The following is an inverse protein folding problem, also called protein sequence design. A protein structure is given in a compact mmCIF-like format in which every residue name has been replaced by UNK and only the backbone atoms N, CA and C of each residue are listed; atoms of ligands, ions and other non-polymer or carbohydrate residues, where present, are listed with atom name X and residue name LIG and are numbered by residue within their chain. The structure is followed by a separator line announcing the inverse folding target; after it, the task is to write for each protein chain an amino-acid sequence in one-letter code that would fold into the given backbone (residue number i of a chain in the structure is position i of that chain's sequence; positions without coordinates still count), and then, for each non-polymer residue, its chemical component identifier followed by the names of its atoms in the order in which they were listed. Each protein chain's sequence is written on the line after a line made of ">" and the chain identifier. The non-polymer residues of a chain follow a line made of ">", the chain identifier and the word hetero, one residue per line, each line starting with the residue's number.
data_IF_605225161818
#
_entry.id   IF_605225161818
#
_cell.length_a   1.000
_cell.length_b   1.000
_cell.length_c   1.000
_cell.angle_alpha   90.00
_cell.angle_beta   90.00
_cell.angle_gamma   90.00
#
_symmetry.space_group_name_H-M   'P 1'
#
loop_
_entity.id
_entity.type
_entity.pdbx_description
1 polymer ?
#
# COMPACT_ATOMS: atom_id res chain seq x y z
N UNK A 1 -6.24 -30.93 33.88
CA UNK A 1 -7.35 -30.26 32.43
C UNK A 1 -7.98 -28.84 32.70
N UNK A 2 -7.64 -28.14 32.07
CA UNK A 2 -7.83 -26.62 31.85
C UNK A 2 -8.27 -26.43 30.58
N UNK A 3 -9.67 -26.67 30.43
CA UNK A 3 -10.61 -26.33 29.46
C UNK A 3 -10.23 -24.78 28.93
N UNK A 4 -10.13 -24.78 27.44
CA UNK A 4 -10.15 -23.95 26.75
C UNK A 4 -11.47 -23.10 26.90
N UNK A 5 -12.08 -22.20 27.93
CA UNK A 5 -13.19 -21.46 27.40
C UNK A 5 -13.38 -21.00 26.54
N UNK A 6 -11.78 -19.77 26.18
CA UNK A 6 -12.11 -19.15 25.15
C UNK A 6 -12.79 -19.93 23.23
N UNK A 7 -12.17 -21.00 23.59
CA UNK A 7 -12.56 -21.47 22.09
C UNK A 7 -13.75 -21.84 21.62
N UNK A 8 -15.01 -21.46 23.10
CA UNK A 8 -16.45 -21.48 22.90
C UNK A 8 -16.80 -20.26 22.61
N UNK A 9 -16.43 -19.42 23.33
CA UNK A 9 -16.99 -18.17 23.67
C UNK A 9 -16.87 -17.59 21.93
N UNK A 10 -15.51 -17.49 21.48
CA UNK A 10 -15.10 -16.98 19.75
C UNK A 10 -16.38 -17.19 19.34
N UNK A 11 -16.90 -18.68 18.79
CA UNK A 11 -17.63 -19.04 17.86
C UNK A 11 -19.62 -18.80 18.37
N UNK A 12 -19.47 -19.05 19.47
CA UNK A 12 -20.79 -18.43 20.43
C UNK A 12 -20.84 -17.24 20.16
N UNK A 13 -20.09 -15.80 20.46
CA UNK A 13 -20.04 -14.53 20.05
C UNK A 13 -20.03 -14.11 18.70
N UNK A 14 -19.55 -14.74 17.64
CA UNK A 14 -19.83 -14.86 16.09
C UNK A 14 -20.75 -15.12 15.74
N UNK A 15 -21.80 -16.43 15.98
CA UNK A 15 -23.06 -16.55 16.14
C UNK A 15 -23.91 -15.80 17.05
N UNK A 16 -23.53 -15.23 17.74
CA UNK A 16 -24.95 -14.09 18.47
C UNK A 16 -24.78 -12.91 17.17
N UNK A 17 -23.64 -12.21 16.89
CA UNK A 17 -23.70 -11.22 15.92
C UNK A 17 -24.27 -11.79 14.50
N UNK A 18 -24.13 -12.94 14.56
CA UNK A 18 -24.89 -13.42 12.98
C UNK A 18 -26.38 -13.26 13.11
N UNK A 19 -27.26 -13.56 14.59
CA UNK A 19 -28.34 -13.47 14.88
C UNK A 19 -28.66 -11.89 14.64
N UNK A 20 -28.23 -11.33 14.84
CA UNK A 20 -28.16 -9.64 15.40
C UNK A 20 -28.56 -8.89 13.48
N UNK A 21 -28.08 -9.81 12.60
CA UNK A 21 -27.62 -9.34 11.56
C UNK A 21 -29.33 -9.86 10.73
N UNK A 22 -30.22 -10.19 10.90
CA UNK A 22 -30.88 -10.28 10.10
C UNK A 22 -32.51 -9.57 10.94
N UNK A 23 -32.59 -8.46 11.58
CA UNK A 23 -33.76 -7.89 11.08
C UNK A 23 -34.72 -7.92 10.49
N UNK A 24 -35.89 -7.90 11.38
CA UNK A 24 -36.92 -8.28 10.10
C UNK A 24 -37.80 -7.19 9.70
N UNK A 25 -38.09 -7.38 8.81
CA UNK A 25 -38.59 -6.51 7.76
C UNK A 25 -39.30 -5.08 8.27
N UNK A 26 -40.07 -6.00 9.33
CA UNK A 26 -41.02 -5.50 10.66
C UNK A 26 -40.46 -4.56 11.69
N UNK A 27 -38.85 -5.14 12.18
CA UNK A 27 -38.12 -3.91 12.84
C UNK A 27 -37.84 -3.10 12.69
N UNK A 28 -37.29 -3.40 11.03
CA UNK A 28 -36.65 -2.04 10.08
C UNK A 28 -37.35 -1.05 10.14
N UNK A 29 -38.78 -1.32 9.96
CA UNK A 29 -39.69 -0.10 9.13
C UNK A 29 -39.92 0.68 10.75
N UNK A 30 -40.09 0.11 11.77
CA UNK A 30 -40.49 0.06 13.20
C UNK A 30 -39.54 1.23 13.33
N UNK A 31 -38.03 1.01 13.53
CA UNK A 31 -36.70 1.93 13.72
C UNK A 31 -36.57 3.38 12.78
N UNK A 32 -37.33 3.09 11.95
CA UNK A 32 -37.34 4.06 10.97
C UNK A 32 -36.22 3.94 9.40
N UNK A 33 -35.89 2.67 9.72
CA UNK A 33 -35.03 2.51 8.45
C UNK A 33 -35.42 1.78 7.03
N UNK A 34 -36.18 2.66 6.94
CA UNK A 34 -37.10 2.32 5.56
C UNK A 34 -36.45 1.78 3.73
N UNK A 35 -35.44 2.35 4.24
CA UNK A 35 -34.59 2.12 2.64
C UNK A 35 -33.94 0.68 3.12
N UNK A 36 -32.95 0.09 4.17
CA UNK A 36 -33.05 -1.15 4.22
C UNK A 36 -33.93 -2.06 4.19
N UNK A 37 -35.53 -1.64 4.59
CA UNK A 37 -36.31 -2.55 4.68
C UNK A 37 -36.63 -2.73 3.11
N UNK A 38 -37.08 -1.60 2.64
CA UNK A 38 -37.16 -1.87 1.22
C UNK A 38 -36.09 -2.77 0.33
N UNK A 39 -34.84 -2.12 0.43
CA UNK A 39 -33.95 -3.25 -0.17
C UNK A 39 -33.62 -4.55 0.03
N UNK A 40 -34.10 -4.48 1.40
CA UNK A 40 -34.30 -6.04 1.83
C UNK A 40 -35.36 -7.03 0.89
N UNK A 41 -36.40 -6.05 1.13
CA UNK A 41 -37.59 -6.85 0.63
C UNK A 41 -37.38 -7.12 -0.56
N UNK A 42 -37.16 -5.94 -1.63
CA UNK A 42 -36.97 -6.20 -3.14
C UNK A 42 -35.77 -7.34 -2.84
N UNK A 43 -34.97 -7.53 -2.54
CA UNK A 43 -34.12 -8.94 -2.92
C UNK A 43 -34.53 -10.16 -2.07
N UNK A 44 -35.45 -10.33 -1.51
CA UNK A 44 -36.03 -11.36 -0.75
C UNK A 44 -37.48 -11.61 -2.19
N UNK A 45 -37.86 -10.56 -2.66
CA UNK A 45 -38.97 -11.05 -3.44
C UNK A 45 -38.59 -10.97 -5.11
N UNK A 46 -37.51 -10.61 -5.13
CA UNK A 46 -36.72 -11.02 -6.20
C UNK A 46 -36.48 -12.38 -6.52
N UNK A 47 -35.50 -12.91 -5.43
CA UNK A 47 -35.05 -14.09 -5.64
C UNK A 47 -35.44 -15.32 -4.75
N UNK A 48 -36.84 -15.07 -3.93
CA UNK A 48 -37.35 -15.68 -3.26
C UNK A 48 -38.82 -16.48 -3.43
N UNK A 49 -39.94 -16.71 -2.71
CA UNK A 49 -41.14 -17.22 -2.83
C UNK A 49 -41.64 -15.79 -1.93
N UNK A 50 -42.84 -15.70 -3.18
CA UNK A 50 -43.47 -14.47 -3.02
C UNK A 50 -44.78 -14.88 -1.92
N UNK A 51 -44.72 -14.13 -0.78
CA UNK A 51 -46.08 -14.25 0.08
C UNK A 51 -46.58 -13.16 0.05
N UNK A 52 -47.94 -13.21 0.51
CA UNK A 52 -48.89 -11.79 0.69
C UNK A 52 -48.14 -10.99 1.94
N UNK A 53 -47.57 -11.85 2.76
CA UNK A 53 -46.54 -10.96 4.13
C UNK A 53 -45.81 -9.66 3.84
N UNK A 54 -44.70 -10.52 3.15
CA UNK A 54 -43.98 -9.42 2.65
C UNK A 54 -43.97 -8.89 1.56
N UNK A 55 -45.23 -8.94 0.77
CA UNK A 55 -45.92 -7.94 -0.58
C UNK A 55 -46.08 -7.11 0.67
N UNK A 56 -47.00 -7.11 2.06
CA UNK A 56 -47.96 -5.93 2.57
C UNK A 56 -46.45 -5.22 2.94
N UNK A 57 -45.55 -5.82 3.68
CA UNK A 57 -44.01 -5.30 4.23
C UNK A 57 -43.45 -4.27 3.10
N UNK A 58 -43.73 -4.74 1.62
CA UNK A 58 -42.52 -4.24 0.76
C UNK A 58 -43.71 -2.52 0.52
N UNK A 59 -44.85 -2.97 0.72
CA UNK A 59 -46.18 -1.63 0.84
C UNK A 59 -46.23 -0.74 2.06
N UNK A 60 -45.71 -1.02 2.91
CA UNK A 60 -45.54 -0.56 4.02
C UNK A 60 -44.61 0.45 4.68
N UNK A 61 -43.10 -0.47 3.98
CA UNK A 61 -41.67 0.48 3.67
C UNK A 61 -42.20 1.50 3.18
N UNK A 62 -42.79 1.03 1.17
CA UNK A 62 -42.58 2.39 0.54
C UNK A 62 -43.36 3.09 0.91
N UNK A 63 -44.75 3.15 1.78
CA UNK A 63 -45.60 4.26 2.15
C UNK A 63 -45.41 5.03 2.95
N UNK A 64 -43.98 4.67 3.74
CA UNK A 64 -43.52 5.64 5.30
C UNK A 64 -42.24 6.01 4.10
N UNK A 65 -41.18 5.15 3.63
CA UNK A 65 -40.08 5.86 2.78
C UNK A 65 -40.59 7.00 1.89
N UNK A 66 -40.92 7.25 1.21
CA UNK A 66 -42.00 7.78 0.24
C UNK A 66 -41.89 9.45 0.69
N UNK A 67 -42.64 9.96 1.72
CA UNK A 67 -43.25 11.00 1.73
C UNK A 67 -41.41 11.62 2.55
N UNK A 68 -40.73 10.87 3.05
CA UNK A 68 -39.65 11.04 4.01
C UNK A 68 -38.75 11.57 3.06
N UNK A 69 -38.41 10.94 1.31
CA UNK A 69 -37.55 11.08 0.53
C UNK A 69 -37.84 12.56 0.03
N UNK A 70 -39.04 12.34 -0.20
CA UNK A 70 -39.81 13.79 -0.81
C UNK A 70 -39.33 14.86 -0.45
N UNK A 71 -39.35 14.83 0.98
CA UNK A 71 -39.49 16.14 1.77
C UNK A 71 -37.74 16.29 1.84
N UNK A 72 -37.03 15.43 2.23
CA UNK A 72 -35.53 15.86 2.18
C UNK A 72 -35.28 16.07 0.54
N UNK A 73 -35.61 16.00 -0.57
CA UNK A 73 -34.87 15.85 -1.86
C UNK A 73 -35.99 17.67 -1.93
N UNK A 74 -36.91 17.95 -1.83
CA UNK A 74 -37.51 18.73 -2.49
C UNK A 74 -36.87 20.11 -2.46
N UNK A 75 -36.48 20.51 -1.56
CA UNK A 75 -35.31 21.64 -0.84
C UNK A 75 -34.40 22.03 -2.13
N UNK A 76 -33.64 21.30 -2.06
CA UNK A 76 -32.51 20.62 -3.85
C UNK A 76 -33.22 20.99 -5.01
N UNK A 77 -34.43 20.30 -5.41
CA UNK A 77 -35.11 20.98 -6.54
C UNK A 77 -35.21 22.45 -7.03
N UNK A 78 -35.26 23.30 -5.97
CA UNK A 78 -35.82 24.58 -6.13
C UNK A 78 -34.93 25.33 -5.98
N UNK A 79 -33.79 25.16 -4.79
CA UNK A 79 -32.79 26.02 -4.49
C UNK A 79 -31.38 25.78 -4.30
N UNK A 80 -30.57 26.96 -4.03
CA UNK A 80 -29.21 26.44 -4.39
C UNK A 80 -28.54 25.84 -3.68
N UNK A 81 -27.72 24.46 -3.39
CA UNK A 81 -26.81 23.80 -2.65
C UNK A 81 -25.56 24.16 -2.62
N UNK A 82 -24.85 23.54 -1.30
CA UNK A 82 -23.27 23.12 -1.82
C UNK A 82 -23.67 21.76 -2.37
N UNK A 83 -22.03 21.61 -3.14
CA UNK A 83 -21.59 20.32 -3.88
C UNK A 83 -21.95 18.97 -3.13
N UNK A 84 -21.69 19.16 -1.97
CA UNK A 84 -21.75 17.92 -1.00
C UNK A 84 -23.03 17.63 -0.65
N UNK A 85 -23.81 18.13 -0.89
CA UNK A 85 -25.34 18.22 -0.27
C UNK A 85 -26.35 17.72 -1.40
N UNK A 86 -25.27 18.23 -2.53
CA UNK A 86 -26.31 17.69 -4.31
C UNK A 86 -25.84 16.42 -4.30
N UNK A 87 -24.39 16.50 -4.15
CA UNK A 87 -24.13 14.99 -4.32
C UNK A 87 -24.42 13.75 -3.36
N UNK A 88 -25.06 14.23 -2.17
CA UNK A 88 -25.46 13.22 -1.54
C UNK A 88 -26.80 12.92 -1.63
N UNK A 89 -27.60 14.11 -2.37
CA UNK A 89 -29.32 13.78 -2.61
C UNK A 89 -29.26 13.17 -3.94
N UNK A 90 -28.25 13.01 -5.06
CA UNK A 90 -28.01 12.97 -6.22
C UNK A 90 -28.13 11.07 -5.83
N UNK A 91 -27.18 10.71 -4.90
CA UNK A 91 -27.26 9.60 -4.73
C UNK A 91 -28.51 9.25 -4.02
N UNK A 92 -28.91 9.83 -3.71
CA UNK A 92 -30.59 9.41 -2.78
C UNK A 92 -31.12 8.74 -3.94
N UNK A 93 -31.63 10.15 -4.64
CA UNK A 93 -32.35 9.62 -5.77
C UNK A 93 -32.02 8.69 -6.87
N UNK A 94 -30.88 8.25 -6.84
CA UNK A 94 -30.25 7.39 -8.18
C UNK A 94 -30.21 5.89 -7.58
N UNK A 95 -30.59 5.96 -6.35
CA UNK A 95 -31.12 4.73 -4.99
C UNK A 95 -33.03 4.48 -4.97
N UNK A 96 -33.52 5.69 -5.39
CA UNK A 96 -34.89 5.32 -5.20
C UNK A 96 -35.38 4.97 -6.95
N UNK A 97 -34.02 5.34 -7.60
CA UNK A 97 -34.75 4.99 -8.95
C UNK A 97 -34.77 3.95 -9.56
N UNK A 98 -33.26 3.17 -8.90
CA UNK A 98 -32.64 1.73 -8.78
C UNK A 98 -34.13 0.78 -7.89
N UNK A 99 -34.33 1.21 -7.10
CA UNK A 99 -35.48 0.76 -6.45
C UNK A 99 -36.34 0.25 -6.84
N UNK A 100 -37.43 1.60 -7.52
CA UNK A 100 -38.42 1.95 -8.43
C UNK A 100 -38.13 0.86 -9.75
N UNK A 101 -37.27 1.02 -10.28
CA UNK A 101 -36.90 -0.03 -11.40
C UNK A 101 -36.90 -1.76 -10.82
N UNK A 102 -36.66 -1.84 -9.73
CA UNK A 102 -36.52 -3.03 -9.24
C UNK A 102 -38.17 -3.76 -8.73
N UNK A 103 -38.58 -3.13 -8.55
CA UNK A 103 -40.31 -3.30 -7.83
C UNK A 103 -40.91 -3.38 -8.85
N UNK A 104 -40.97 -2.16 -10.55
CA UNK A 104 -41.92 -2.52 -11.66
C UNK A 104 -40.71 -3.94 -12.04
N UNK A 105 -39.74 -4.25 -12.43
CA UNK A 105 -39.38 -6.38 -12.79
C UNK A 105 -40.13 -6.91 -12.06
N UNK A 106 -40.72 -6.66 -10.72
CA UNK A 106 -41.18 -7.86 -9.91
C UNK A 106 -42.32 -7.70 -9.78
N UNK A 107 -43.04 -6.56 -10.35
CA UNK A 107 -44.68 -6.34 -10.66
C UNK A 107 -45.35 -7.20 -11.13
N UNK A 108 -44.58 -7.71 -12.04
CA UNK A 108 -45.76 -8.68 -12.97
C UNK A 108 -46.04 -10.09 -11.67
N UNK A 109 -44.72 -10.55 -11.19
CA UNK A 109 -44.98 -11.46 -10.02
C UNK A 109 -45.52 -11.16 -8.69
N UNK A 110 -45.67 -10.34 -8.49
CA UNK A 110 -46.67 -9.80 -7.46
C UNK A 110 -48.41 -9.36 -7.78
N UNK A 111 -48.61 -9.69 -9.23
CA UNK A 111 -49.78 -9.01 -9.49
C UNK A 111 -50.63 -10.34 -8.87
N UNK A 112 -51.70 -9.81 -8.47
CA UNK A 112 -52.67 -10.40 -8.03
C UNK A 112 -52.62 -10.83 -6.67
N UNK A 113 -51.63 -10.35 -5.84
CA UNK A 113 -51.27 -10.90 -4.67
C UNK A 113 -52.41 -9.43 -3.69
N UNK A 114 -52.82 -8.60 -4.26
CA UNK A 114 -53.68 -7.67 -3.53
C UNK A 114 -52.70 -6.00 -3.66
N UNK A 115 -51.52 -6.43 -4.12
CA UNK A 115 -50.39 -5.36 -4.12
C UNK A 115 -50.74 -4.01 -5.10
N UNK A 116 -50.71 -2.85 -4.28
CA UNK A 116 -50.93 -1.63 -4.92
C UNK A 116 -50.33 -0.42 -4.38
N UNK A 117 -48.95 -0.18 -4.76
CA UNK A 117 -48.54 1.10 -4.33
C UNK A 117 -48.38 1.73 -6.03
N UNK A 118 -49.35 3.23 -5.28
CA UNK A 118 -49.06 4.23 -6.68
C UNK A 118 -47.61 4.50 -6.39
N UNK A 119 -46.63 4.34 -6.76
CA UNK A 119 -45.26 4.91 -7.04
C UNK A 119 -44.68 5.92 -7.81
N UNK A 120 -43.78 7.02 -7.30
CA UNK A 120 -43.40 7.49 -8.41
C UNK A 120 -43.14 7.23 -9.61
N UNK A 121 -43.72 8.00 -10.57
CA UNK A 121 -43.15 7.27 -11.79
C UNK A 121 -41.56 7.96 -12.29
N UNK A 122 -41.15 6.67 -12.98
CA UNK A 122 -39.41 6.76 -13.49
C UNK A 122 -39.15 7.94 -13.53
N UNK A 123 -40.16 8.64 -14.85
CA UNK A 123 -40.02 10.00 -15.01
C UNK A 123 -39.82 10.91 -14.90
N UNK A 124 -40.75 11.40 -13.40
CA UNK A 124 -40.39 12.31 -12.49
C UNK A 124 -39.29 12.28 -11.62
N UNK A 125 -38.37 10.72 -11.26
CA UNK A 125 -37.47 10.53 -10.64
C UNK A 125 -36.63 11.00 -11.56
N UNK A 126 -36.53 10.78 -13.01
CA UNK A 126 -35.26 10.98 -13.90
C UNK A 126 -35.36 12.41 -14.16
N UNK A 127 -36.20 13.33 -14.26
CA UNK A 127 -36.57 14.64 -14.03
C UNK A 127 -35.76 15.37 -12.69
N UNK A 128 -36.47 14.86 -11.53
CA UNK A 128 -35.35 15.75 -10.49
C UNK A 128 -34.29 14.68 -10.53
N UNK A 129 -33.79 13.90 -11.02
CA UNK A 129 -31.73 13.33 -11.27
C UNK A 129 -31.37 14.41 -12.43
N UNK A 130 -32.32 14.80 -13.24
CA UNK A 130 -31.27 15.79 -14.17
C UNK A 130 -31.50 17.33 -13.12
N UNK A 131 -32.05 17.71 -12.49
CA UNK A 131 -32.34 19.02 -12.17
C UNK A 131 -31.10 18.91 -10.90
N UNK A 132 -31.14 18.18 -10.65
CA UNK A 132 -30.09 17.75 -9.35
C UNK A 132 -28.81 18.26 -9.70
N UNK A 133 -28.30 17.50 -10.99
CA UNK A 133 -27.06 17.25 -11.72
C UNK A 133 -26.33 18.68 -12.84
N UNK A 134 -27.61 19.39 -12.95
CA UNK A 134 -27.95 21.12 -13.36
C UNK A 134 -27.21 21.63 -12.36
N UNK A 135 -28.14 21.63 -11.17
CA UNK A 135 -27.65 22.61 -9.77
C UNK A 135 -26.29 22.05 -9.12
N UNK A 136 -25.89 20.66 -9.67
CA UNK A 136 -24.79 20.14 -8.93
C UNK A 136 -23.28 21.00 -9.85
N UNK A 137 -23.16 20.92 -11.71
CA UNK A 137 -22.97 21.97 -11.64
C UNK A 137 -22.34 23.28 -11.46
N UNK A 138 -23.58 24.29 -11.28
CA UNK A 138 -23.33 25.30 -11.07
C UNK A 138 -22.67 25.35 -9.72
N UNK A 139 -22.93 23.99 -8.80
CA UNK A 139 -22.34 24.39 -7.23
C UNK A 139 -20.68 24.66 -7.55
N UNK A 140 -20.36 22.99 -8.52
CA UNK A 140 -19.03 22.86 -8.49
C UNK A 140 -18.53 24.45 -9.37
N UNK A 141 -19.23 25.06 -9.84
CA UNK A 141 -18.41 26.58 -11.02
C UNK A 141 -18.57 27.32 -9.75
N UNK A 142 -19.38 27.69 -8.71
CA UNK A 142 -19.53 28.86 -7.98
C UNK A 142 -18.13 28.49 -6.82
N UNK A 143 -18.23 27.07 -6.14
CA UNK A 143 -17.31 26.52 -5.14
C UNK A 143 -15.91 26.93 -5.89
N UNK A 144 -15.50 26.18 -7.45
CA UNK A 144 -14.43 26.10 -7.64
C UNK A 144 -13.74 27.64 -8.08
N UNK A 145 -15.03 28.80 -8.60
CA UNK A 145 -14.27 30.08 -9.00
C UNK A 145 -14.34 30.72 -7.05
N UNK A 146 -14.72 30.55 -6.07
CA UNK A 146 -14.73 31.13 -4.62
C UNK A 146 -13.12 30.62 -4.33
N UNK A 147 -12.99 29.06 -4.88
CA UNK A 147 -11.64 28.64 -4.04
C UNK A 147 -10.00 29.22 -5.10
N UNK A 148 -10.67 29.43 -6.26
CA UNK A 148 -9.58 29.32 -6.86
C UNK A 148 -8.79 30.49 -6.67
N UNK A 149 -9.92 31.78 -6.57
CA UNK A 149 -9.05 32.84 -5.78
C UNK A 149 -8.17 32.96 -4.48
N UNK A 150 -8.19 31.90 -3.78
CA UNK A 150 -7.38 31.61 -2.30
C UNK A 150 -6.48 30.59 -3.14
N UNK A 151 -6.66 30.02 -3.71
CA UNK A 151 -5.42 28.79 -4.68
C UNK A 151 -4.23 29.64 -5.27
N UNK A 152 -4.70 30.77 -6.61
CA UNK A 152 -3.48 31.72 -6.74
C UNK A 152 -2.83 32.73 -6.23
N UNK A 153 -3.51 33.06 -4.73
CA UNK A 153 -2.88 33.97 -3.60
C UNK A 153 -2.00 32.83 -3.10
N UNK A 154 -2.05 31.91 -3.24
CA UNK A 154 -0.87 30.82 -2.31
C UNK A 154 -1.46 29.82 -1.35
N UNK A 155 -2.92 29.68 -1.16
CA UNK A 155 -3.39 28.67 -0.45
C UNK A 155 -3.64 27.59 -0.96
N UNK A 156 -2.31 26.27 -1.10
CA UNK A 156 -2.11 24.88 -1.27
C UNK A 156 -3.77 24.29 -1.33
N UNK A 157 -3.91 24.45 0.16
CA UNK A 157 -5.25 23.59 0.11
C UNK A 157 -6.43 23.96 -0.25
N UNK A 158 -6.82 25.16 -0.41
CA UNK A 158 -7.74 25.96 -1.27
C UNK A 158 -7.44 25.43 -2.90
N UNK A 159 -5.96 25.01 -3.58
CA UNK A 159 -5.88 24.48 -4.69
C UNK A 159 -6.26 23.45 -4.50
N UNK A 160 -5.62 22.30 -3.74
CA UNK A 160 -6.01 21.18 -3.79
C UNK A 160 -7.51 20.55 -3.64
N UNK A 161 -8.34 20.92 -3.13
CA UNK A 161 -10.13 21.34 -2.88
C UNK A 161 -10.21 21.49 -4.50
N UNK A 162 -9.68 22.97 -5.06
CA UNK A 162 -10.12 22.69 -6.55
C UNK A 162 -10.26 21.99 -7.46
N UNK A 163 -8.91 21.21 -7.19
CA UNK A 163 -8.18 20.06 -8.11
C UNK A 163 -9.31 18.97 -7.84
N UNK A 164 -9.83 18.63 -6.67
CA UNK A 164 -10.74 17.51 -6.24
C UNK A 164 -12.18 17.75 -6.87
N UNK A 165 -12.45 18.95 -6.55
CA UNK A 165 -13.74 19.46 -6.95
C UNK A 165 -14.08 19.31 -8.83
N UNK A 166 -13.24 19.92 -9.47
CA UNK A 166 -13.43 19.95 -10.80
C UNK A 166 -12.58 18.66 -11.26
N UNK A 167 -12.01 17.49 -10.79
CA UNK A 167 -12.23 16.12 -11.05
C UNK A 167 -13.86 15.27 -11.17
N UNK A 168 -14.32 16.24 -10.20
CA UNK A 168 -16.13 15.46 -9.85
C UNK A 168 -16.85 16.31 -10.83
N UNK A 169 -16.37 17.47 -11.05
CA UNK A 169 -17.12 18.63 -12.52
C UNK A 169 -16.91 17.27 -13.50
N UNK A 170 -15.33 17.66 -13.73
CA UNK A 170 -15.06 16.52 -14.90
C UNK A 170 -15.76 15.10 -15.46
N UNK A 171 -16.01 14.27 -14.24
CA UNK A 171 -17.14 13.13 -14.51
C UNK A 171 -18.55 13.61 -15.08
N UNK A 172 -18.87 14.87 -14.65
CA UNK A 172 -20.39 15.16 -15.56
C UNK A 172 -20.43 15.35 -16.56
N UNK A 173 -19.37 16.18 -16.75
CA UNK A 173 -19.22 16.97 -17.90
C UNK A 173 -17.88 16.51 -18.90
N UNK A 174 -17.80 15.50 -19.15
CA UNK A 174 -16.28 15.05 -20.04
C UNK A 174 -16.19 15.32 -21.26
N UNK A 175 -15.46 16.08 -21.65
CA UNK A 175 -14.73 16.80 -23.06
C UNK A 175 -14.78 17.97 -22.82
N UNK A 176 -14.36 18.69 -21.46
CA UNK A 176 -14.68 20.25 -21.54
C UNK A 176 -12.92 20.53 -21.30
N UNK A 177 -11.89 20.95 -22.14
CA UNK A 177 -11.27 21.56 -22.59
C UNK A 177 -10.55 22.37 -20.72
N UNK A 178 -11.89 23.25 -20.79
CA UNK A 178 -11.19 24.29 -19.72
C UNK A 178 -11.37 24.10 -18.14
N UNK A 179 -12.29 22.59 -18.46
CA UNK A 179 -12.20 21.88 -16.70
C UNK A 179 -10.49 21.26 -17.10
N UNK A 180 -9.99 20.49 -18.10
CA UNK A 180 -8.79 20.11 -17.92
C UNK A 180 -7.80 20.79 -17.88
N UNK A 181 -7.57 22.10 -18.10
CA UNK A 181 -6.51 23.07 -17.81
C UNK A 181 -7.02 23.71 -16.58
N UNK A 182 -7.65 23.65 -16.30
CA UNK A 182 -8.14 24.01 -14.47
C UNK A 182 -7.87 23.02 -13.69
N UNK A 183 -8.13 21.80 -13.77
CA UNK A 183 -7.21 20.68 -13.21
C UNK A 183 -5.67 20.73 -13.22
N UNK A 184 -5.18 20.79 -14.44
CA UNK A 184 -3.69 21.10 -13.69
C UNK A 184 -3.15 22.41 -13.45
N UNK A 185 -3.53 23.70 -13.61
CA UNK A 185 -3.36 24.85 -12.97
C UNK A 185 -3.79 24.40 -11.60
N UNK A 186 -4.70 23.90 -11.20
CA UNK A 186 -4.65 23.78 -9.50
C UNK A 186 -3.80 22.47 -9.35
N UNK A 187 -3.46 21.77 -9.34
CA UNK A 187 -2.34 20.63 -9.37
C UNK A 187 -1.03 21.17 -9.34
N UNK A 188 -0.80 22.01 -10.34
CA UNK A 188 0.30 23.28 -10.43
C UNK A 188 0.53 23.89 -8.48
N UNK A 189 -0.75 24.65 -8.92
CA UNK A 189 -0.90 25.55 -7.33
C UNK A 189 -0.77 24.80 -6.25
N UNK A 190 -1.56 23.45 -6.47
CA UNK A 190 -1.16 22.64 -5.10
C UNK A 190 -0.29 21.79 -4.76
N UNK A 191 0.55 21.79 -5.41
CA UNK A 191 1.98 21.22 -5.17
C UNK A 191 2.82 21.70 -4.40
N UNK A 192 3.71 21.33 -3.85
CA UNK A 192 4.89 21.59 -2.79
C UNK A 192 6.10 21.67 -3.60
N UNK A 193 6.85 22.41 -4.16
CA UNK A 193 8.28 22.11 -4.17
C UNK A 193 9.54 22.00 -3.52
N UNK A 194 10.00 21.24 -3.56
CA UNK A 194 11.27 21.38 -2.38
C UNK A 194 12.55 20.80 -3.51
N UNK A 195 13.25 22.28 -3.24
CA UNK A 195 14.81 21.88 -3.71
C UNK A 195 15.51 21.00 -3.03
N UNK A 196 16.50 20.08 -3.47
CA UNK A 196 17.14 19.17 -2.73
C UNK A 196 18.41 19.41 -3.27
N UNK A 197 19.04 19.89 -2.22
CA UNK A 197 20.73 20.78 -1.64
C UNK A 197 21.26 19.50 -1.20
N UNK A 198 22.88 19.29 -1.88
CA UNK A 198 23.71 18.10 -0.48
C UNK A 198 24.35 19.33 -0.23
N UNK A 199 24.70 19.66 1.21
CA UNK A 199 25.06 21.30 1.95
C UNK A 199 26.61 20.87 1.56
N UNK A 200 27.32 21.43 1.46
CA UNK A 200 28.80 22.01 1.42
C UNK A 200 29.31 21.68 0.77
N UNK A 201 29.69 22.58 -0.41
CA UNK A 201 31.24 22.14 -1.31
C UNK A 201 32.24 22.36 -0.47
N UNK A 202 32.40 22.93 0.40
CA UNK A 202 33.99 23.14 1.07
C UNK A 202 34.02 22.08 2.14
N UNK A 203 33.11 21.02 2.34
CA UNK A 203 33.60 20.05 3.26
C UNK A 203 34.64 19.30 2.32
N UNK A 204 35.46 18.28 3.05
CA UNK A 204 36.10 17.28 2.53
C UNK A 204 34.76 15.95 1.77
N UNK A 205 34.31 15.71 2.44
CA UNK A 205 32.88 14.98 1.73
C UNK A 205 32.49 15.15 1.02
N UNK A 206 32.59 16.40 0.59
CA UNK A 206 31.66 16.64 -0.75
C UNK A 206 32.27 16.22 -1.88
N UNK A 207 33.82 16.37 -1.61
CA UNK A 207 34.69 16.14 -3.18
C UNK A 207 34.36 14.03 -3.27
N UNK A 208 34.17 13.32 -2.52
CA UNK A 208 34.08 11.82 -2.31
C UNK A 208 33.08 11.49 -2.88
N UNK A 209 31.41 12.50 -3.17
CA UNK A 209 30.38 11.64 -2.53
C UNK A 209 30.56 11.63 -4.62
N UNK A 210 29.14 10.68 -5.08
CA UNK A 210 29.06 9.94 -6.27
C UNK A 210 29.14 11.38 -7.30
N UNK A 211 29.38 11.55 -8.27
CA UNK A 211 28.74 12.47 -9.23
C UNK A 211 27.43 12.47 -10.15
N UNK A 212 26.77 11.43 -9.41
CA UNK A 212 25.60 10.92 -10.15
C UNK A 212 24.31 11.75 -8.92
N UNK A 213 25.30 11.50 -7.70
CA UNK A 213 23.90 12.58 -6.81
C UNK A 213 24.21 13.87 -7.02
N UNK A 214 25.06 13.97 -7.48
CA UNK A 214 25.04 16.07 -8.34
C UNK A 214 24.59 16.29 -9.64
N UNK A 215 24.19 15.20 -10.58
CA UNK A 215 23.98 15.96 -11.33
C UNK A 215 22.90 15.16 -12.27
N UNK A 216 21.78 16.31 -13.18
CA UNK A 216 20.83 15.63 -13.97
C UNK A 216 19.69 14.48 -13.19
N UNK A 217 19.58 14.32 -12.49
CA UNK A 217 18.36 13.73 -11.74
C UNK A 217 17.10 14.29 -12.15
N UNK A 218 16.18 13.83 -13.30
CA UNK A 218 15.10 15.01 -13.48
C UNK A 218 14.24 15.03 -11.82
N UNK A 219 13.69 15.72 -11.59
CA UNK A 219 12.11 15.85 -10.87
C UNK A 219 11.65 14.79 -10.53
N UNK A 220 11.05 15.02 -9.18
CA UNK A 220 10.72 13.48 -8.96
C UNK A 220 9.60 13.61 -8.16
N UNK A 221 8.22 13.26 -8.57
CA UNK A 221 7.12 13.18 -8.22
C UNK A 221 7.03 12.48 -6.68
N UNK A 222 7.07 12.64 -5.28
CA UNK A 222 6.89 11.73 -4.58
C UNK A 222 5.75 11.49 -4.09
N UNK A 223 4.78 12.19 -4.20
CA UNK A 223 3.51 11.71 -4.00
C UNK A 223 2.16 12.99 -4.79
N UNK A 224 1.13 12.72 -5.23
CA UNK A 224 -0.13 14.19 -5.55
C UNK A 224 0.29 15.19 -6.03
N UNK A 225 0.66 15.44 -4.40
CA UNK A 225 1.03 16.88 -4.01
C UNK A 225 2.84 17.69 -3.60
N UNK A 226 3.74 16.95 -3.83
CA UNK A 226 4.97 16.97 -3.68
C UNK A 226 6.10 16.90 -4.83
N UNK A 227 6.72 17.51 -5.02
CA UNK A 227 7.70 17.55 -6.41
C UNK A 227 8.96 17.90 -5.64
N UNK A 228 10.33 16.61 -5.42
CA UNK A 228 11.52 17.03 -5.06
C UNK A 228 12.15 17.67 -6.73
N UNK A 229 12.90 18.48 -6.70
CA UNK A 229 13.95 19.08 -7.36
C UNK A 229 15.13 18.90 -7.46
N UNK A 230 16.04 18.18 -7.85
CA UNK A 230 17.32 18.32 -7.61
C UNK A 230 18.58 18.89 -8.14
N UNK A 231 18.05 19.80 -9.54
CA UNK A 231 18.00 21.19 -9.52
C UNK A 231 17.28 22.38 -9.13
N UNK A 232 18.17 23.74 -9.40
CA UNK A 232 17.66 25.02 -9.34
C UNK A 232 17.28 25.49 -10.25
N UNK A 233 15.68 24.76 -10.58
CA UNK A 233 15.11 25.69 -11.55
C UNK A 233 14.60 27.14 -11.29
N UNK A 234 14.11 27.70 -12.59
CA UNK A 234 13.87 29.37 -12.01
C UNK A 234 12.11 29.41 -11.67
N UNK A 235 12.26 28.38 -10.99
CA UNK A 235 10.60 28.02 -10.13
C UNK A 235 10.84 28.78 -8.35
N UNK A 236 9.51 28.51 -8.19
CA UNK A 236 9.57 29.36 -6.76
C UNK A 236 9.75 27.92 -5.83
N UNK A 237 10.24 27.47 -4.80
CA UNK A 237 10.35 26.67 -4.13
C UNK A 237 9.68 27.06 -2.85
N UNK A 238 9.18 26.07 -2.32
CA UNK A 238 8.54 26.13 -1.37
C UNK A 238 9.28 25.49 -0.07
N UNK A 239 10.05 24.74 -0.07
CA UNK A 239 11.17 24.30 0.92
C UNK A 239 12.15 23.84 0.37
N UNK A 240 13.36 24.19 1.00
CA UNK A 240 14.72 23.57 1.15
C UNK A 240 15.05 22.29 1.72
N UNK A 241 15.25 21.64 1.07
CA UNK A 241 16.01 20.24 1.67
C UNK A 241 17.47 20.28 1.50
N UNK A 242 17.73 20.15 2.82
CA UNK A 242 19.78 19.93 2.87
C UNK A 242 20.04 18.81 3.53
N UNK A 243 20.59 18.03 2.39
CA UNK A 243 21.88 17.04 3.22
C UNK A 243 23.15 17.06 3.85
N UNK A 244 23.36 17.72 4.94
CA UNK A 244 24.94 17.63 5.52
C UNK A 244 25.01 16.22 5.71
N UNK A 245 26.76 15.91 5.39
CA UNK A 245 27.00 14.81 5.20
C UNK A 245 28.36 15.17 6.10
N UNK A 246 28.63 14.00 7.20
CA UNK A 246 29.26 14.00 8.29
C UNK A 246 30.57 13.08 7.74
N UNK A 247 30.33 12.38 6.99
CA UNK A 247 31.33 11.18 6.21
C UNK A 247 30.06 10.48 5.40
N UNK A 248 30.89 10.13 4.30
CA UNK A 248 30.89 8.80 3.16
C UNK A 248 32.07 8.12 3.01
N UNK A 249 32.32 6.89 2.79
CA UNK A 249 32.91 5.93 2.66
C UNK A 249 32.79 4.92 1.81
N UNK A 250 33.19 4.19 0.71
CA UNK A 250 33.30 2.56 0.72
C UNK A 250 34.73 2.00 1.05
N UNK A 251 34.56 1.33 1.67
CA UNK A 251 35.83 -0.07 2.24
C UNK A 251 36.38 -0.67 1.01
N UNK A 252 37.87 -0.36 0.97
CA UNK A 252 38.47 -1.50 0.16
C UNK A 252 37.96 -2.97 0.62
N UNK A 253 38.35 -2.93 -0.33
CA UNK A 253 37.79 -5.12 -0.97
C UNK A 253 38.22 -5.95 0.72
N UNK A 254 37.78 -6.39 1.32
CA UNK A 254 38.92 -7.48 2.61
C UNK A 254 38.62 -8.44 2.19
N UNK A 255 39.65 -9.62 2.18
CA UNK A 255 39.86 -10.95 2.35
C UNK A 255 40.28 -11.60 2.96
N UNK A 256 40.11 -12.44 4.19
CA UNK A 256 40.87 -12.97 5.46
C UNK A 256 40.50 -14.24 4.76
N UNK A 257 42.00 -15.01 4.84
CA UNK A 257 41.87 -16.10 4.64
C UNK A 257 42.33 -17.11 5.80
N UNK A 258 41.86 -18.02 6.11
CA UNK A 258 42.30 -18.97 7.37
C UNK A 258 42.66 -20.57 7.19
N UNK A 259 43.49 -21.70 7.11
CA UNK A 259 43.89 -22.38 6.69
C UNK A 259 43.99 -23.59 7.80
N UNK A 260 43.34 -24.64 7.77
CA UNK A 260 43.22 -26.11 8.64
C UNK A 260 43.66 -27.11 8.20
N UNK A 261 43.46 -27.81 9.00
CA UNK A 261 43.07 -29.45 8.40
C UNK A 261 42.63 -29.65 9.44
N UNK A 262 41.57 -30.67 8.51
CA UNK A 262 40.46 -31.27 8.55
C UNK A 262 40.62 -32.93 8.68
N UNK A 263 40.21 -33.39 10.14
CA UNK A 263 40.82 -35.04 9.82
C UNK A 263 39.64 -35.98 10.74
N UNK A 264 38.66 -36.69 10.28
CA UNK A 264 37.75 -37.70 10.32
C UNK A 264 37.89 -39.20 10.18
N UNK A 265 37.94 -39.85 11.58
CA UNK A 265 37.51 -41.38 11.25
C UNK A 265 36.37 -42.06 10.59
N UNK A 266 36.44 -42.22 9.41
CA UNK A 266 35.35 -42.57 8.39
C UNK A 266 35.53 -44.17 7.89
N UNK A 267 34.32 -45.16 7.93
CA UNK A 267 34.85 -46.59 6.98
C UNK A 267 34.86 -46.37 5.82
N UNK A 268 35.56 -47.00 5.21
CA UNK A 268 35.88 -46.78 3.71
C UNK A 268 35.39 -48.01 3.15
N UNK A 269 34.43 -48.79 2.96
CA UNK A 269 33.99 -49.96 2.43
C UNK A 269 33.86 -51.03 3.89
N UNK A 270 33.79 -52.23 3.30
CA UNK A 270 33.73 -53.05 4.05
C UNK A 270 34.84 -54.28 4.09
N UNK A 271 35.87 -55.34 5.00
CA UNK A 271 36.03 -56.42 4.84
C UNK A 271 35.09 -57.68 5.28
N UNK A 272 35.26 -58.83 3.96
CA UNK A 272 34.48 -59.85 4.69
C UNK A 272 35.46 -60.40 5.63
N UNK A 273 34.74 -60.70 6.69
CA UNK A 273 35.35 -61.30 8.07
C UNK A 273 35.76 -62.72 7.56
N UNK A 274 36.99 -63.04 7.91
CA UNK A 274 37.95 -64.59 7.51
C UNK A 274 38.11 -65.18 9.12
N UNK A 275 37.96 -66.68 9.33
CA UNK A 275 38.43 -67.40 10.26
C UNK A 275 39.60 -67.47 10.17
N UNK A 276 40.26 -68.58 10.99
CA UNK A 276 41.70 -68.75 11.08
C UNK A 276 42.32 -69.52 9.93
N UNK A 277 41.01 -70.13 9.60
CA UNK A 277 41.73 -71.19 7.95
C UNK A 277 41.59 -69.98 6.94
N UNK A 278 41.04 -69.08 6.89
CA UNK A 278 41.05 -67.76 5.45
C UNK A 278 39.34 -68.23 5.05
N UNK A 279 38.21 -68.60 5.34
CA UNK A 279 37.44 -69.03 4.67
C UNK A 279 36.59 -67.58 5.70
N UNK A 280 35.39 -67.43 4.52
CA UNK A 280 34.46 -66.67 4.84
C UNK A 280 33.66 -66.48 6.02
N UNK A 281 33.45 -66.20 7.20
CA UNK A 281 32.24 -66.16 8.10
C UNK A 281 30.73 -65.94 7.60
N UNK A 282 30.22 -66.66 7.69
CA UNK A 282 29.06 -65.95 7.20
C UNK A 282 27.64 -65.99 8.51
N UNK A 283 26.62 -65.35 8.27
CA UNK A 283 25.72 -65.19 9.80
C UNK A 283 24.64 -66.46 9.52
N UNK A 284 23.81 -66.58 10.62
CA UNK A 284 22.65 -67.22 10.61
C UNK A 284 21.83 -67.48 8.79
N UNK A 285 21.85 -66.57 8.34
CA UNK A 285 21.06 -66.32 7.34
C UNK A 285 21.58 -66.63 5.60
N UNK A 286 23.01 -67.14 6.10
CA UNK A 286 24.22 -67.56 5.07
C UNK A 286 24.70 -66.94 4.52
N UNK A 287 24.61 -64.97 4.75
CA UNK A 287 25.35 -64.07 4.18
C UNK A 287 26.62 -63.54 4.80
N UNK A 288 27.81 -63.17 4.14
CA UNK A 288 29.34 -62.75 4.65
C UNK A 288 29.22 -61.78 5.70
N UNK A 289 29.98 -62.25 6.87
CA UNK A 289 29.45 -61.11 7.66
C UNK A 289 30.55 -60.17 7.24
N UNK A 290 30.65 -58.78 7.67
CA UNK A 290 31.32 -57.87 6.70
C UNK A 290 31.92 -56.86 8.13
N UNK A 291 33.05 -56.25 8.02
CA UNK A 291 33.67 -55.96 9.15
C UNK A 291 33.83 -54.44 9.13
N UNK A 292 33.36 -53.01 8.95
CA UNK A 292 33.95 -51.67 8.41
C UNK A 292 35.40 -51.88 8.33
N UNK A 293 35.90 -51.16 7.53
CA UNK A 293 37.27 -50.94 7.55
C UNK A 293 37.37 -49.39 7.77
N UNK A 294 38.06 -49.00 8.83
CA UNK A 294 38.30 -47.92 8.87
C UNK A 294 39.73 -47.11 8.51
N UNK A 295 39.28 -45.81 7.62
CA UNK A 295 40.58 -44.73 7.36
C UNK A 295 40.47 -43.43 8.13
N UNK A 296 41.51 -43.21 8.37
CA UNK A 296 41.65 -41.85 8.50
C UNK A 296 41.43 -40.88 7.39
N UNK A 297 40.43 -40.08 7.28
CA UNK A 297 40.45 -39.28 5.72
C UNK A 297 40.91 -37.86 6.82
N UNK A 298 41.44 -37.11 5.66
CA UNK A 298 42.21 -35.88 5.82
C UNK A 298 42.02 -34.66 4.88
N UNK A 299 41.68 -33.86 4.71
CA UNK A 299 41.55 -32.76 4.06
C UNK A 299 42.31 -31.29 4.26
N UNK A 300 42.47 -30.49 3.88
CA UNK A 300 43.23 -29.45 4.00
C UNK A 300 42.09 -28.38 3.95
N UNK A 301 41.66 -27.54 4.14
CA UNK A 301 40.43 -26.27 4.14
C UNK A 301 41.18 -25.05 3.89
N UNK A 302 40.35 -23.89 3.02
CA UNK A 302 40.90 -22.72 2.87
C UNK A 302 39.47 -21.89 3.14
N UNK A 303 39.42 -21.87 4.22
CA UNK A 303 37.62 -21.02 4.25
C UNK A 303 38.56 -19.00 4.40
N UNK A 304 37.67 -18.60 3.24
CA UNK A 304 37.88 -17.23 2.88
C UNK A 304 36.74 -16.71 3.44
N UNK A 305 36.59 -15.30 4.00
CA UNK A 305 35.67 -14.65 4.22
C UNK A 305 36.19 -13.18 3.43
N UNK A 306 34.97 -12.49 2.71
CA UNK A 306 35.10 -11.10 1.29
C UNK A 306 34.39 -10.22 2.57
N UNK A 307 34.42 -9.28 2.86
CA UNK A 307 33.90 -7.72 3.11
C UNK A 307 34.13 -6.66 2.24
N UNK A 308 32.83 -5.99 2.45
CA UNK A 308 32.95 -4.45 1.58
C UNK A 308 31.84 -3.75 2.42
N UNK A 309 32.08 -2.71 2.44
CA UNK A 309 31.08 -1.78 3.31
C UNK A 309 30.75 -0.18 2.82
N UNK A 310 29.69 -0.05 2.54
CA UNK A 310 29.46 1.60 2.50
C UNK A 310 29.14 2.33 3.73
N UNK A 311 28.77 3.58 3.49
CA UNK A 311 28.43 4.40 4.81
C UNK A 311 28.26 5.59 4.48
N UNK A 312 27.16 6.44 4.61
CA UNK A 312 26.64 7.49 5.01
C UNK A 312 26.14 7.74 6.03
N UNK A 313 26.88 8.68 6.82
CA UNK A 313 26.71 9.73 7.92
C UNK A 313 26.47 10.74 7.79
N UNK A 314 24.87 11.67 8.43
CA UNK A 314 25.12 12.97 8.18
C UNK A 314 23.64 13.02 8.55
N UNK A 315 22.37 14.48 8.33
CA UNK A 315 21.82 14.38 8.72
C UNK A 315 20.71 15.51 7.02
N UNK A 316 19.54 15.27 7.48
CA UNK A 316 18.71 15.74 6.67
C UNK A 316 17.89 16.86 7.54
N UNK A 317 17.98 18.48 6.54
CA UNK A 317 17.36 19.67 7.06
C UNK A 317 16.07 20.00 6.12
N UNK A 318 14.97 19.79 6.59
CA UNK A 318 13.89 20.37 5.70
C UNK A 318 13.42 22.07 6.08
N UNK A 319 14.02 22.92 5.18
CA UNK A 319 13.66 24.59 6.06
C UNK A 319 12.56 24.89 4.83
N UNK A 320 11.62 25.54 5.44
CA UNK A 320 11.22 26.87 4.79
C UNK A 320 11.31 27.76 4.14
N UNK A 321 11.54 28.01 3.06
CA UNK A 321 12.16 29.14 2.13
C UNK A 321 11.69 30.29 2.17
N UNK A 322 10.09 30.60 3.19
CA UNK A 322 10.56 31.90 3.37
C UNK A 322 10.51 32.53 4.16
N UNK A 323 10.91 32.18 5.32
CA UNK A 323 12.00 32.65 6.94
C UNK A 323 12.87 31.34 7.00
N UNK A 324 13.22 30.61 6.57
CA UNK A 324 14.66 29.63 6.92
C UNK A 324 13.99 28.80 8.45
N UNK A 325 12.76 28.12 8.44
CA UNK A 325 12.89 27.94 9.88
C UNK A 325 13.01 26.20 9.28
N UNK A 326 13.18 25.73 10.76
CA UNK A 326 13.77 23.93 10.10
C UNK A 326 11.95 23.64 10.34
N UNK A 327 11.58 22.87 9.60
CA UNK A 327 10.22 22.46 9.43
C UNK A 327 10.41 21.04 9.88
N UNK A 328 11.41 20.03 9.20
CA UNK A 328 11.78 18.64 9.98
C UNK A 328 13.65 18.38 9.60
N UNK A 329 13.78 17.83 10.31
CA UNK A 329 14.86 17.19 10.36
C UNK A 329 15.15 15.62 10.51
N UNK A 330 16.18 14.58 10.46
CA UNK A 330 16.51 13.33 10.75
C UNK A 330 17.68 13.40 10.13
N UNK A 331 18.54 12.55 11.19
CA UNK A 331 19.54 11.93 11.58
C UNK A 331 19.85 10.75 9.88
N UNK A 332 21.03 10.82 9.12
CA UNK A 332 21.34 9.50 7.91
C UNK A 332 21.71 9.00 8.95
N UNK A 333 21.62 7.52 9.30
CA UNK A 333 23.23 6.50 9.46
C UNK A 333 22.56 5.44 8.89
N UNK A 334 23.15 5.37 7.24
CA UNK A 334 23.06 4.32 6.31
C UNK A 334 24.16 3.48 6.04
N UNK A 335 24.06 2.34 5.74
CA UNK A 335 25.18 1.37 5.62
C UNK A 335 24.57 0.38 5.01
N UNK A 336 25.58 -0.08 4.02
CA UNK A 336 25.35 -1.25 2.93
C UNK A 336 26.77 -2.01 3.57
N UNK A 337 26.80 -3.45 3.52
CA UNK A 337 27.22 -4.52 3.80
C UNK A 337 27.52 -5.59 3.55
N UNK A 338 28.28 -5.95 2.57
CA UNK A 338 28.56 -7.03 1.27
C UNK A 338 29.67 -7.81 2.57
N UNK A 339 29.19 -9.04 3.13
CA UNK A 339 30.18 -10.15 3.16
C UNK A 339 29.13 -11.54 2.50
N UNK A 340 30.47 -12.43 2.17
CA UNK A 340 30.80 -13.59 1.69
C UNK A 340 31.63 -14.12 2.23
N UNK A 341 30.93 -15.36 2.46
CA UNK A 341 32.24 -16.22 3.84
C UNK A 341 32.11 -17.80 2.92
N UNK A 342 33.27 -18.15 2.37
CA UNK A 342 33.16 -19.91 1.74
C UNK A 342 34.44 -20.65 2.26
N UNK A 343 34.36 -21.56 1.59
CA UNK A 343 35.46 -22.58 1.63
C UNK A 343 35.47 -23.23 0.26
N UNK A 344 37.26 -23.65 0.65
CA UNK A 344 37.77 -24.75 -0.49
C UNK A 344 38.63 -25.96 0.24
N UNK A 345 38.53 -27.15 -0.58
CA UNK A 345 39.18 -27.76 0.28
C UNK A 345 40.25 -28.75 -0.76
N UNK A 346 41.25 -29.65 0.14
CA UNK A 346 41.66 -30.38 -1.04
C UNK A 346 41.85 -31.87 0.03
N UNK A 347 41.07 -32.79 -0.84
CA UNK A 347 41.63 -33.51 0.40
C UNK A 347 40.18 -35.23 0.22
N UNK A 348 40.12 -35.84 1.36
CA UNK A 348 38.83 -36.45 1.58
C UNK A 348 38.05 -35.52 2.04
N UNK A 349 36.62 -35.28 1.14
CA UNK A 349 35.48 -34.43 1.75
C UNK A 349 34.65 -34.96 2.57
N UNK A 350 35.32 -36.87 3.03
CA UNK A 350 34.32 -36.95 4.52
C UNK A 350 35.25 -36.89 6.07
N UNK A 351 36.53 -36.13 5.72
CA UNK A 351 36.94 -35.62 6.69
C UNK A 351 36.31 -34.37 7.46
N UNK A 352 35.45 -33.96 6.25
CA UNK A 352 34.94 -32.29 6.75
C UNK A 352 33.66 -32.24 7.43
N UNK A 353 33.22 -31.70 8.64
CA UNK A 353 32.31 -31.74 9.33
C UNK A 353 31.01 -31.09 8.37
N UNK A 354 29.74 -31.38 9.24
CA UNK A 354 28.79 -31.01 8.40
C UNK A 354 28.74 -28.96 7.93
N UNK A 355 29.19 -28.47 9.06
CA UNK A 355 29.76 -27.13 9.00
C UNK A 355 30.37 -26.51 7.69
N UNK A 356 31.89 -26.97 8.07
CA UNK A 356 32.65 -26.80 6.83
C UNK A 356 32.19 -27.21 5.33
N UNK A 357 31.35 -28.55 5.54
CA UNK A 357 30.36 -29.22 4.35
C UNK A 357 29.59 -27.68 3.91
N UNK A 358 28.57 -27.28 4.40
CA UNK A 358 27.96 -25.99 4.43
C UNK A 358 28.78 -24.73 3.61
N UNK A 359 30.19 -24.47 4.62
CA UNK A 359 31.10 -23.28 3.79
C UNK A 359 31.74 -23.40 2.38
N UNK A 360 31.61 -24.91 2.29
CA UNK A 360 32.32 -25.57 0.99
C UNK A 360 30.92 -25.33 -0.13
N UNK A 361 29.84 -25.86 0.35
CA UNK A 361 28.56 -25.25 -0.84
C UNK A 361 28.11 -24.18 -0.48
N UNK A 362 29.12 -23.12 -0.46
CA UNK A 362 28.47 -21.86 -0.43
C UNK A 362 29.31 -21.23 -1.19
N UNK A 363 28.80 -20.52 -2.38
CA UNK A 363 29.75 -20.11 -3.60
C UNK A 363 30.17 -19.19 -3.85
N UNK A 364 30.79 -18.42 -4.16
CA UNK A 364 32.17 -17.46 -4.46
C UNK A 364 31.07 -16.94 -4.68
N UNK A 365 31.53 -15.23 -4.28
CA UNK A 365 30.62 -14.19 -5.20
C UNK A 365 31.67 -13.07 -4.89
N UNK A 366 31.59 -12.05 -6.26
CA UNK A 366 32.46 -11.14 -6.71
C UNK A 366 32.50 -10.15 -5.92
N UNK A 367 33.16 -9.37 -5.41
CA UNK A 367 32.75 -7.96 -4.66
C UNK A 367 31.99 -7.04 -5.46
N UNK A 368 30.81 -6.49 -4.79
CA UNK A 368 29.76 -5.32 -5.38
C UNK A 368 30.83 -4.20 -5.79
N UNK A 369 31.05 -3.73 -6.88
CA UNK A 369 31.19 -2.67 -7.68
C UNK A 369 30.80 -0.85 -6.72
N UNK A 370 31.72 0.03 -7.00
CA UNK A 370 31.49 1.09 -5.85
C UNK A 370 29.97 1.90 -6.38
N UNK A 371 30.14 1.51 -7.59
CA UNK A 371 28.61 2.00 -8.22
C UNK A 371 27.09 1.10 -8.03
N UNK A 372 27.30 0.22 -7.60
CA UNK A 372 26.04 -0.67 -6.96
C UNK A 372 26.36 -0.26 -5.52
N UNK A 373 27.34 -0.12 -4.83
CA UNK A 373 27.00 0.13 -3.47
C UNK A 373 26.62 1.63 -3.21
N UNK A 374 26.97 2.87 -4.07
CA UNK A 374 26.47 4.13 -4.49
C UNK A 374 24.92 4.06 -4.50
N UNK A 375 24.61 2.97 -5.86
CA UNK A 375 23.23 3.32 -5.96
C UNK A 375 22.35 2.48 -4.66
N UNK A 376 22.78 1.69 -4.31
CA UNK A 376 21.63 1.33 -2.67
C UNK A 376 21.91 2.37 -1.78
N UNK A 377 23.08 2.76 -1.16
CA UNK A 377 22.82 3.96 -0.26
C UNK A 377 21.60 4.99 -0.39
N UNK A 378 22.02 5.47 -2.28
CA UNK A 378 21.15 6.20 -2.52
C UNK A 378 20.13 5.91 -2.88
N UNK A 379 19.50 4.92 -3.05
CA UNK A 379 17.99 4.39 -3.01
C UNK A 379 17.43 4.32 -1.59
N UNK A 380 18.42 4.10 -0.75
CA UNK A 380 17.78 3.86 0.76
C UNK A 380 17.68 5.65 1.32
N UNK A 381 18.44 6.36 0.90
CA UNK A 381 18.30 7.64 1.33
C UNK A 381 16.92 8.21 0.95
N UNK A 382 16.79 8.07 -0.67
CA UNK A 382 15.73 8.65 -1.31
C UNK A 382 14.29 7.85 -0.83
N UNK A 383 14.54 6.37 0.11
CA UNK A 383 13.42 6.03 0.72
C UNK A 383 12.80 6.74 2.00
N UNK A 384 14.32 7.29 2.73
CA UNK A 384 14.05 7.89 3.60
C UNK A 384 13.64 9.42 3.85
N UNK A 385 14.04 10.35 2.38
CA UNK A 385 13.36 11.58 2.34
C UNK A 385 12.14 11.33 1.92
N UNK A 386 11.46 10.11 0.98
CA UNK A 386 10.09 10.21 0.40
C UNK A 386 8.99 9.97 1.85
N UNK A 387 9.67 9.50 2.68
CA UNK A 387 9.02 9.33 3.82
C UNK A 387 8.78 9.94 5.09
N UNK A 388 9.51 11.04 4.87
CA UNK A 388 9.83 12.09 5.63
C UNK A 388 9.00 13.62 4.61
N UNK A 389 9.71 13.47 3.29
CA UNK A 389 8.59 14.43 3.12
C UNK A 389 7.12 14.31 2.60
N UNK A 390 6.48 12.87 2.58
CA UNK A 390 5.39 13.01 2.67
C UNK A 390 4.35 13.52 3.59
N UNK A 391 4.96 13.34 4.50
CA UNK A 391 3.82 13.65 6.09
C UNK A 391 4.34 15.44 6.15
N UNK A 392 4.79 16.34 5.31
CA UNK A 392 4.56 17.62 6.08
C UNK A 392 3.66 17.86 5.58
N UNK A 393 3.49 19.40 6.21
CA UNK A 393 2.51 20.33 6.82
C UNK A 393 2.25 21.03 4.64
N UNK A 394 0.82 20.97 4.28
CA UNK A 394 0.88 21.36 3.28
C UNK A 394 0.97 22.80 2.97
N UNK A 395 0.14 23.62 3.87
CA UNK A 395 0.63 24.82 4.12
C UNK A 395 2.27 25.38 4.78
N UNK A 396 2.73 26.65 4.30
CA UNK A 396 3.61 27.69 4.93
C UNK A 396 3.00 27.76 6.47
N UNK A 397 3.96 27.71 7.67
CA UNK A 397 3.13 27.95 8.97
C UNK A 397 3.74 29.61 8.87
N UNK A 398 2.53 30.03 8.62
CA UNK A 398 2.46 31.57 8.45
C UNK A 398 3.08 32.58 10.00
#
# INVERSE_FOLDING_TARGET
>A
MKYNLHRLIYPALIFMIAIMSCAGPEKLIQQGRYEEALDGLIRRLDRGKITAEKVAWLQEAYNRHEPVFIRRITPFLSSPGRSSQLEETLSEVNLVIRQQQQIEQIRYRIEGSGFSISTLSIDTLLNWKDRILDRLTDAYKVETDALMVQARDGDKYAAREVYELYHKWYQLEPDRSDLTDAIEESRELGTNHILFIVADQRTPAWADLPVAWRSDVPAQLINNWTNLHFQDDPIPYDFVLYLDVDRWSISPERISEQKHHAQQRVIDGYRVRRDTAGNAVFDSLGHAIKDPVWITASARIVEVIKSREAVLHGSLELRDESNGAIVWSHPVDLYQQFNNQFARYQGDIRALTSDEKRLVDNPEVPFPNNRDMEANIWSDLMRMITAGVSKLPVNRIS
#
